data_IF_179821870864
#
_entry.id   IF_179821870864
#
_cell.length_a   1.000
_cell.length_b   1.000
_cell.length_c   1.000
_cell.angle_alpha   90.00
_cell.angle_beta   90.00
_cell.angle_gamma   90.00
#
_symmetry.space_group_name_H-M   'P 1'
#
loop_
_entity.id
_entity.type
_entity.pdbx_description
1 polymer ?
#
# COMPACT_ATOMS: atom_id res chain seq x y z
N UNK A 1 60.84 21.86 23.09
CA UNK A 1 60.32 22.51 24.28
C UNK A 1 58.89 21.16 24.46
N UNK A 2 58.71 20.85 25.41
CA UNK A 2 58.13 20.12 26.49
C UNK A 2 56.89 19.01 26.15
N UNK A 3 56.62 17.77 26.13
CA UNK A 3 56.69 16.95 26.89
C UNK A 3 55.54 16.62 27.67
N UNK A 4 54.71 15.81 27.80
CA UNK A 4 54.03 15.51 29.28
C UNK A 4 53.51 14.03 28.81
N UNK A 5 54.60 12.88 29.68
CA UNK A 5 54.09 11.62 29.94
C UNK A 5 53.67 12.12 31.78
N UNK A 6 52.84 10.65 31.92
CA UNK A 6 52.66 10.54 33.63
C UNK A 6 52.34 8.86 33.31
N UNK A 7 53.23 7.72 33.31
CA UNK A 7 53.83 7.07 35.05
C UNK A 7 52.39 6.71 35.50
N UNK A 8 52.06 5.16 35.80
CA UNK A 8 52.94 4.24 36.70
C UNK A 8 52.21 4.81 37.79
N UNK A 9 51.19 3.84 38.16
CA UNK A 9 51.46 2.90 39.88
C UNK A 9 51.13 1.30 39.90
N UNK A 10 51.79 0.66 40.34
CA UNK A 10 51.92 -1.32 40.14
C UNK A 10 51.75 -0.99 42.08
N UNK A 11 50.90 -1.88 42.49
CA UNK A 11 51.02 -2.72 43.88
C UNK A 11 50.43 -3.97 44.18
N UNK A 12 51.35 -4.97 44.37
CA UNK A 12 50.94 -6.57 44.47
C UNK A 12 50.78 -6.64 45.63
N UNK A 13 49.75 -7.37 46.22
CA UNK A 13 49.80 -8.06 47.89
C UNK A 13 48.89 -9.53 46.92
N UNK A 14 49.63 -10.53 47.21
CA UNK A 14 48.76 -12.04 47.20
C UNK A 14 49.68 -12.93 48.26
N UNK A 15 49.17 -13.09 49.88
CA UNK A 15 49.01 -14.16 50.90
C UNK A 15 47.99 -14.48 50.91
N UNK A 16 47.28 -15.36 51.02
CA UNK A 16 47.23 -16.98 51.23
C UNK A 16 46.68 -17.17 52.79
N UNK A 17 45.50 -17.27 53.27
CA UNK A 17 45.03 -17.41 54.42
C UNK A 17 43.82 -18.38 53.97
N UNK A 18 44.02 -19.82 53.96
CA UNK A 18 43.24 -21.15 53.90
C UNK A 18 42.63 -20.99 56.02
N UNK A 19 41.68 -21.62 55.86
CA UNK A 19 40.99 -22.34 56.49
C UNK A 19 39.34 -22.53 56.70
N UNK A 20 38.62 -23.30 56.19
CA UNK A 20 37.80 -23.74 56.07
C UNK A 20 36.75 -23.61 57.71
N UNK A 21 35.76 -23.46 57.30
CA UNK A 21 34.75 -23.82 58.36
C UNK A 21 32.97 -24.02 58.06
N UNK A 22 32.36 -24.95 57.50
CA UNK A 22 31.08 -25.56 57.02
C UNK A 22 29.38 -24.30 58.10
N UNK A 23 28.59 -24.14 57.06
CA UNK A 23 27.33 -24.43 57.04
C UNK A 23 26.25 -23.37 56.18
N UNK A 24 25.60 -24.58 55.99
CA UNK A 24 24.36 -23.97 55.45
C UNK A 24 24.03 -24.15 53.85
N UNK A 25 22.82 -24.94 53.42
CA UNK A 25 22.83 -26.02 51.77
C UNK A 25 21.67 -24.60 51.25
N UNK A 26 21.90 -25.17 49.78
CA UNK A 26 20.90 -25.15 48.63
C UNK A 26 20.83 -24.33 48.10
N UNK A 27 21.30 -23.67 46.71
CA UNK A 27 20.74 -23.77 45.89
C UNK A 27 21.14 -24.09 44.75
N UNK A 28 21.02 -24.61 43.83
CA UNK A 28 21.33 -25.07 42.39
C UNK A 28 21.23 -23.90 41.26
N UNK A 29 22.75 -23.88 40.90
CA UNK A 29 22.51 -22.78 39.73
C UNK A 29 22.52 -23.81 38.41
N UNK A 30 21.09 -24.54 37.92
CA UNK A 30 20.69 -24.28 36.70
C UNK A 30 22.07 -24.00 35.88
N UNK A 31 23.14 -24.58 35.09
CA UNK A 31 23.47 -24.22 34.04
C UNK A 31 23.10 -24.23 32.73
N UNK A 32 22.61 -23.26 32.54
CA UNK A 32 21.45 -23.41 30.80
C UNK A 32 22.50 -23.18 29.96
N UNK A 33 23.03 -24.48 29.52
CA UNK A 33 22.85 -25.51 28.46
C UNK A 33 22.38 -24.97 27.25
N UNK A 34 22.81 -24.13 26.53
CA UNK A 34 22.34 -23.48 25.30
C UNK A 34 22.63 -24.89 24.30
N UNK A 35 20.62 -25.32 24.49
CA UNK A 35 20.62 -26.08 23.24
C UNK A 35 20.73 -25.58 21.82
N UNK A 36 21.74 -26.43 21.27
CA UNK A 36 21.49 -25.91 19.80
C UNK A 36 20.63 -26.54 19.08
N UNK A 37 19.40 -25.84 18.85
CA UNK A 37 18.01 -26.54 18.19
C UNK A 37 19.11 -26.27 16.80
N UNK A 38 19.40 -27.49 16.14
CA UNK A 38 19.22 -27.71 14.99
C UNK A 38 18.18 -27.61 14.32
N UNK A 39 17.84 -27.03 13.60
CA UNK A 39 16.44 -26.50 12.93
C UNK A 39 16.93 -26.96 11.62
N UNK A 40 16.21 -28.14 11.26
CA UNK A 40 16.18 -28.46 9.73
C UNK A 40 16.26 -27.63 9.23
N UNK A 41 17.18 -27.03 7.79
CA UNK A 41 16.60 -25.70 7.11
C UNK A 41 15.95 -26.16 6.14
N UNK A 42 14.49 -26.84 6.36
CA UNK A 42 13.85 -26.76 5.41
C UNK A 42 13.92 -25.29 4.43
N UNK A 43 14.62 -24.94 3.88
CA UNK A 43 14.90 -23.94 2.76
C UNK A 43 13.87 -23.88 2.35
N UNK A 44 12.00 -23.51 2.54
CA UNK A 44 11.44 -22.89 1.97
C UNK A 44 11.22 -21.53 2.33
N UNK A 45 11.19 -20.78 1.49
CA UNK A 45 11.21 -18.94 1.45
C UNK A 45 9.65 -19.37 1.65
N UNK A 46 9.40 -18.90 2.47
CA UNK A 46 7.87 -18.88 3.15
C UNK A 46 7.44 -17.63 2.39
N UNK A 47 7.07 -17.77 1.21
CA UNK A 47 6.26 -16.62 0.18
C UNK A 47 5.31 -16.22 0.72
N UNK A 48 4.77 -15.25 1.46
CA UNK A 48 3.66 -14.56 2.28
C UNK A 48 2.32 -15.33 1.39
N UNK A 49 1.71 -16.02 1.63
CA UNK A 49 0.65 -16.31 1.06
C UNK A 49 -0.43 -15.40 -0.35
N UNK A 50 0.05 -15.66 -1.48
CA UNK A 50 -0.81 -14.69 -2.25
C UNK A 50 -2.05 -14.44 -2.18
N UNK A 51 -2.29 -13.69 -2.27
CA UNK A 51 -3.67 -13.01 -2.74
C UNK A 51 -4.53 -13.58 -3.72
N UNK A 52 -5.54 -14.47 -3.58
CA UNK A 52 -5.97 -15.16 -4.92
C UNK A 52 -6.83 -14.06 -5.86
N UNK A 53 -6.63 -14.39 -7.07
CA UNK A 53 -7.64 -13.93 -8.22
C UNK A 53 -8.89 -13.23 -7.74
N UNK A 54 -9.74 -14.18 -7.39
CA UNK A 54 -11.32 -13.44 -7.17
C UNK A 54 -11.10 -12.27 -6.28
N UNK A 55 -10.09 -12.45 -4.80
CA UNK A 55 -10.12 -11.58 -4.01
C UNK A 55 -9.37 -9.84 -4.39
N UNK A 56 -8.49 -10.62 -5.76
CA UNK A 56 -7.94 -9.27 -6.07
C UNK A 56 -8.73 -8.68 -6.85
N UNK A 57 -9.64 -9.38 -7.62
CA UNK A 57 -10.70 -8.60 -8.15
C UNK A 57 -12.06 -8.10 -7.57
N UNK A 58 -11.80 -8.50 -6.65
CA UNK A 58 -12.56 -7.26 -5.24
C UNK A 58 -11.95 -6.20 -5.03
N UNK A 59 -10.63 -6.97 -4.68
CA UNK A 59 -9.50 -5.04 -4.30
C UNK A 59 -9.63 -4.00 -5.24
N UNK A 60 -9.19 -4.35 -6.38
CA UNK A 60 -8.98 -3.66 -7.88
C UNK A 60 -10.74 -3.31 -7.96
N UNK A 61 -12.02 -3.70 -8.03
CA UNK A 61 -13.10 -3.40 -8.42
C UNK A 61 -13.50 -2.14 -8.63
N UNK A 62 -12.93 -1.32 -7.05
CA UNK A 62 -13.31 0.16 -6.77
C UNK A 62 -12.99 1.23 -7.83
N UNK A 63 -11.59 0.80 -8.41
CA UNK A 63 -10.39 1.97 -9.11
C UNK A 63 -10.18 1.39 -10.53
N UNK A 64 -10.65 0.03 -11.07
CA UNK A 64 -10.31 -0.75 -11.93
C UNK A 64 -10.70 0.01 -13.29
N UNK A 65 -11.57 0.61 -13.29
CA UNK A 65 -12.18 1.78 -14.41
C UNK A 65 -11.56 2.79 -14.62
N UNK A 66 -10.68 3.70 -12.97
CA UNK A 66 -9.77 4.72 -13.59
C UNK A 66 -9.50 4.79 -14.78
N UNK A 67 -9.09 5.78 -15.46
CA UNK A 67 -8.05 6.09 -16.83
C UNK A 67 -6.87 5.84 -15.90
N UNK A 68 -6.00 5.13 -17.10
CA UNK A 68 -4.94 4.51 -16.78
C UNK A 68 -3.79 5.80 -16.02
N UNK A 69 -3.53 7.05 -15.96
CA UNK A 69 -2.46 7.82 -15.30
C UNK A 69 -3.16 8.04 -13.77
N UNK A 70 -4.58 7.96 -13.96
CA UNK A 70 -5.19 7.74 -12.73
C UNK A 70 -4.95 6.78 -11.53
N UNK A 71 -5.26 5.57 -12.20
CA UNK A 71 -4.86 4.41 -11.30
C UNK A 71 -3.38 3.94 -11.45
N UNK A 72 -2.54 4.38 -12.03
CA UNK A 72 -1.37 4.31 -11.88
C UNK A 72 -1.21 4.82 -10.28
N UNK A 73 -1.67 6.41 -10.05
CA UNK A 73 -1.17 6.92 -8.87
C UNK A 73 -1.75 6.55 -7.86
N UNK A 74 -3.16 6.27 -8.18
CA UNK A 74 -3.79 5.52 -7.01
C UNK A 74 -2.80 4.46 -6.57
N UNK A 75 -2.73 3.64 -7.28
CA UNK A 75 -1.98 1.92 -7.16
C UNK A 75 -0.67 2.57 -6.04
N UNK A 76 0.73 3.58 -6.66
CA UNK A 76 1.56 3.95 -5.95
C UNK A 76 1.47 4.69 -4.71
N UNK A 77 0.51 5.50 -4.53
CA UNK A 77 0.43 6.24 -3.46
C UNK A 77 -0.77 5.03 -2.21
N UNK A 78 -1.23 3.61 -2.53
CA UNK A 78 -1.76 3.06 -1.95
C UNK A 78 -0.45 2.32 -1.00
N UNK A 79 0.88 2.35 -1.65
CA UNK A 79 1.65 2.09 -1.00
C UNK A 79 2.27 3.59 0.23
N UNK A 80 1.96 3.77 0.27
CA UNK A 80 1.89 5.02 1.24
C UNK A 80 0.55 5.72 2.59
N UNK A 81 0.06 4.43 2.78
CA UNK A 81 -1.43 4.57 3.68
C UNK A 81 -1.43 5.85 4.80
N UNK A 82 -0.25 6.17 5.50
CA UNK A 82 -0.08 7.34 6.16
C UNK A 82 0.01 8.88 5.61
N UNK A 83 0.22 8.87 4.31
CA UNK A 83 0.75 10.21 3.77
C UNK A 83 -0.43 10.36 3.39
N UNK A 84 -0.95 9.46 2.64
CA UNK A 84 -2.97 9.06 2.13
C UNK A 84 -3.38 10.42 3.18
N UNK A 85 -3.97 9.39 4.19
CA UNK A 85 -4.28 10.02 5.87
C UNK A 85 -3.95 11.14 5.95
N UNK A 86 -2.60 11.73 5.95
CA UNK A 86 -2.23 13.28 6.24
C UNK A 86 -2.50 14.00 4.77
N UNK A 87 -2.25 13.85 3.81
CA UNK A 87 -3.22 14.58 2.59
C UNK A 87 -4.69 15.02 2.90
N UNK A 88 -5.18 13.53 3.35
CA UNK A 88 -6.60 14.12 3.42
C UNK A 88 -7.01 15.41 4.60
N UNK A 89 -6.06 15.05 5.67
CA UNK A 89 -6.08 16.36 7.09
C UNK A 89 -5.75 17.15 6.20
N UNK A 90 -4.83 17.34 5.54
CA UNK A 90 -4.07 18.75 5.00
C UNK A 90 -5.32 19.39 4.06
N UNK A 91 -5.62 18.86 3.04
CA UNK A 91 -6.80 19.11 2.09
C UNK A 91 -8.37 19.70 3.00
N UNK A 92 -8.44 19.28 4.09
CA UNK A 92 -9.34 19.52 4.81
C UNK A 92 -9.46 21.15 5.69
N UNK A 93 -7.51 21.20 5.96
CA UNK A 93 -7.12 22.63 6.33
C UNK A 93 -7.18 23.45 5.50
N UNK A 94 -6.77 22.98 3.71
CA UNK A 94 -6.35 24.03 2.62
C UNK A 94 -7.64 24.10 2.15
N UNK A 95 -8.77 24.15 2.43
CA UNK A 95 -9.71 23.48 1.29
C UNK A 95 -10.77 24.86 0.09
N UNK A 96 -9.48 26.29 0.73
CA UNK A 96 -9.35 27.64 -0.20
C UNK A 96 -8.48 27.45 -1.14
N UNK A 97 -7.42 26.48 -1.16
CA UNK A 97 -6.46 26.27 -2.15
C UNK A 97 -6.83 25.23 -3.56
N UNK A 98 -6.54 26.27 -4.65
CA UNK A 98 -7.32 25.23 -6.10
C UNK A 98 -6.12 25.75 -6.80
N UNK A 99 -6.44 25.01 -8.18
CA UNK A 99 -5.10 24.73 -9.48
C UNK A 99 -3.83 24.75 -9.20
N UNK A 100 -2.97 25.69 -9.93
CA UNK A 100 -1.98 25.69 -9.43
C UNK A 100 -1.54 26.26 -7.90
N UNK A 101 -2.31 27.03 -7.54
CA UNK A 101 -1.84 27.58 -5.42
C UNK A 101 -2.39 26.19 -4.84
N UNK A 102 -2.58 25.26 -5.36
CA UNK A 102 -3.00 23.81 -4.47
C UNK A 102 -1.30 23.18 -5.12
N UNK A 103 -1.44 22.84 -6.31
CA UNK A 103 0.02 21.89 -6.95
C UNK A 103 1.11 22.89 -6.04
N UNK A 104 0.97 24.05 -6.13
CA UNK A 104 2.41 24.88 -5.40
C UNK A 104 2.37 24.40 -4.05
N UNK A 105 1.16 24.64 -2.73
CA UNK A 105 1.38 24.26 -1.78
C UNK A 105 2.00 22.18 -1.32
N UNK A 106 0.67 21.84 -2.24
CA UNK A 106 1.03 19.79 -1.72
C UNK A 106 2.44 19.88 -2.36
N UNK A 107 3.52 19.97 -3.24
CA UNK A 107 4.70 19.98 -3.89
C UNK A 107 5.65 20.28 -2.78
N UNK A 108 5.63 20.90 -1.66
CA UNK A 108 6.36 21.03 -0.61
C UNK A 108 6.03 20.42 0.77
N UNK A 109 4.93 19.43 0.80
CA UNK A 109 4.73 18.48 1.73
C UNK A 109 5.94 17.38 1.32
N UNK A 110 6.49 16.69 2.25
CA UNK A 110 7.42 15.59 2.36
C UNK A 110 6.85 14.03 2.17
N UNK A 111 5.90 13.97 1.30
CA UNK A 111 5.28 12.94 0.45
C UNK A 111 5.71 12.67 -0.35
N UNK A 112 5.55 11.24 -0.83
CA UNK A 112 5.64 10.83 -2.24
C UNK A 112 5.00 11.59 -3.81
N UNK A 113 5.71 11.43 -4.24
CA UNK A 113 4.87 12.33 -5.94
C UNK A 113 3.57 12.00 -6.28
N UNK A 114 3.25 10.63 -5.95
CA UNK A 114 2.27 9.70 -6.29
C UNK A 114 0.90 9.95 -5.16
N UNK A 115 1.57 10.50 -4.10
CA UNK A 115 0.43 11.16 -3.16
C UNK A 115 0.03 12.54 -3.01
N UNK A 116 1.11 13.05 -3.45
CA UNK A 116 0.72 14.89 -4.15
C UNK A 116 -0.01 14.71 -4.91
N UNK A 117 0.48 13.96 -6.28
CA UNK A 117 -0.85 14.77 -7.34
C UNK A 117 -2.00 13.72 -7.22
N UNK A 118 -2.10 13.26 -6.07
CA UNK A 118 -3.87 13.10 -5.75
C UNK A 118 -4.45 13.90 -5.16
N UNK A 119 -3.56 15.23 -4.67
CA UNK A 119 -4.14 16.02 -3.91
C UNK A 119 -5.59 17.17 -5.18
N UNK A 120 -5.10 16.81 -6.58
CA UNK A 120 -5.89 17.25 -7.50
C UNK A 120 -7.47 16.26 -7.52
N UNK A 121 -7.30 15.20 -7.13
CA UNK A 121 -8.71 14.21 -6.97
C UNK A 121 -8.95 13.59 -5.55
N UNK A 122 -10.16 14.94 -4.59
CA UNK A 122 -10.03 14.91 -3.57
C UNK A 122 -10.71 13.34 -2.94
N UNK A 123 -11.78 13.88 -3.71
CA UNK A 123 -12.41 12.37 -3.79
C UNK A 123 -11.86 10.60 -3.96
N UNK A 124 -10.74 10.59 -4.57
CA UNK A 124 -10.00 9.47 -4.46
C UNK A 124 -9.22 9.58 -2.98
N UNK A 125 -8.84 10.62 -2.47
CA UNK A 125 -8.15 10.71 -1.39
C UNK A 125 -8.85 10.44 -0.49
N UNK A 126 -10.14 10.77 -0.36
CA UNK A 126 -11.42 10.55 0.47
C UNK A 126 -11.88 8.97 0.80
N UNK A 127 -11.62 8.13 -0.50
CA UNK A 127 -11.92 6.94 -0.41
C UNK A 127 -10.79 6.50 -0.02
N UNK A 128 -9.56 6.59 -0.13
CA UNK A 128 -8.26 6.06 0.46
C UNK A 128 -8.30 6.32 1.57
N UNK A 129 -8.03 7.65 2.31
CA UNK A 129 -8.18 7.62 3.60
C UNK A 129 -9.37 7.08 4.26
N UNK A 130 -10.83 7.35 3.80
CA UNK A 130 -11.84 6.89 4.54
C UNK A 130 -11.98 5.40 4.46
N UNK A 131 -11.28 4.68 3.80
CA UNK A 131 -10.64 2.83 4.07
C UNK A 131 -9.02 2.57 3.82
N UNK A 132 -8.85 2.93 5.44
CA UNK A 132 -7.15 3.13 5.02
C UNK A 132 -6.99 1.61 5.31
N UNK A 133 -7.98 0.62 5.58
CA UNK A 133 -7.32 -1.09 5.46
C UNK A 133 -7.14 -1.20 4.15
N UNK A 134 -7.77 -1.10 3.33
CA UNK A 134 -8.57 -1.71 1.48
C UNK A 134 -7.56 -0.90 0.92
N UNK A 135 -6.77 0.45 1.62
CA UNK A 135 -5.26 1.16 0.90
C UNK A 135 -4.58 0.24 1.19
N UNK A 136 -4.18 -0.01 2.51
CA UNK A 136 -3.08 -0.57 3.05
C UNK A 136 -2.99 -2.48 2.62
N UNK A 137 -3.95 -2.89 1.93
CA UNK A 137 -4.23 -3.89 1.47
C UNK A 137 -4.21 -4.39 -0.22
N UNK A 138 -4.48 -3.04 -0.31
CA UNK A 138 -4.34 -2.74 -1.92
C UNK A 138 -2.43 -2.37 -2.36
N UNK A 139 -2.09 -1.47 -1.59
CA UNK A 139 -1.14 -1.16 -1.89
C UNK A 139 0.38 -2.66 -1.14
N UNK A 140 -0.21 -3.27 0.06
CA UNK A 140 0.31 -4.79 0.17
C UNK A 140 0.05 -5.90 -1.14
N UNK A 141 -0.80 -5.78 -1.79
CA UNK A 141 -0.71 -6.44 -2.62
C UNK A 141 0.13 -5.76 -4.29
N UNK A 142 0.08 -5.19 -4.61
CA UNK A 142 0.69 -4.18 -5.62
C UNK A 142 2.02 -4.32 -5.18
N UNK A 143 2.69 -4.09 -4.10
CA UNK A 143 3.99 -4.26 -3.88
C UNK A 143 4.24 -6.19 -4.11
N UNK A 144 3.48 -7.14 -3.37
CA UNK A 144 3.83 -8.66 -3.24
C UNK A 144 3.66 -9.09 -4.66
N UNK A 145 2.81 -8.41 -5.39
CA UNK A 145 1.78 -9.03 -6.46
C UNK A 145 1.93 -8.52 -7.86
N UNK A 146 2.30 -7.76 -7.67
CA UNK A 146 2.38 -6.42 -9.11
C UNK A 146 1.35 -7.33 -10.22
N UNK A 147 1.91 -7.98 -10.55
CA UNK A 147 1.58 -8.19 -12.19
C UNK A 147 0.16 -9.11 -12.08
N UNK A 148 -0.57 -9.78 -11.17
CA UNK A 148 -1.45 -9.95 -10.47
C UNK A 148 -2.40 -8.94 -10.13
N UNK A 149 -2.28 -8.07 -9.69
CA UNK A 149 -3.00 -6.79 -9.47
C UNK A 149 -3.48 -6.00 -10.50
N UNK A 150 -2.09 -6.28 -11.82
CA UNK A 150 -2.71 -5.80 -12.73
C UNK A 150 -3.56 -6.70 -14.00
N UNK A 151 -3.45 -7.96 -13.94
CA UNK A 151 -4.15 -8.73 -14.35
C UNK A 151 -5.97 -8.91 -13.96
N UNK A 152 -5.75 -8.68 -12.54
CA UNK A 152 -7.19 -8.28 -11.99
C UNK A 152 -7.85 -6.74 -12.65
N UNK A 153 -7.38 -5.73 -12.39
CA UNK A 153 -8.10 -4.90 -13.16
C UNK A 153 -8.06 -4.86 -14.31
N UNK A 154 -7.18 -5.37 -15.53
CA UNK A 154 -7.79 -6.26 -16.84
C UNK A 154 -9.31 -7.04 -16.88
N UNK A 155 -8.86 -8.03 -16.27
CA UNK A 155 -10.37 -9.06 -15.81
C UNK A 155 -11.48 -7.97 -15.63
N UNK A 156 -11.10 -7.48 -14.83
CA UNK A 156 -12.12 -6.19 -14.16
C UNK A 156 -12.82 -5.23 -15.63
N UNK A 157 -12.11 -4.39 -16.67
CA UNK A 157 -12.05 -4.05 -17.51
C UNK A 157 -12.90 -5.01 -18.47
N UNK A 158 -12.10 -6.05 -18.81
CA UNK A 158 -12.79 -7.29 -19.65
C UNK A 158 -14.23 -7.26 -19.51
N UNK A 159 -14.74 -7.39 -17.98
CA UNK A 159 -16.16 -8.13 -17.69
C UNK A 159 -16.74 -6.77 -17.96
N UNK A 160 -16.66 -5.38 -17.50
CA UNK A 160 -17.05 -3.98 -17.94
C UNK A 160 -17.31 -3.87 -19.07
N UNK A 161 -16.09 -4.13 -20.38
CA UNK A 161 -16.76 -4.16 -21.95
C UNK A 161 -17.75 -5.15 -22.32
N UNK A 162 -17.05 -6.76 -22.03
CA UNK A 162 -18.20 -7.41 -22.35
C UNK A 162 -19.94 -7.20 -21.70
N UNK A 163 -20.24 -6.34 -20.71
CA UNK A 163 -21.78 -6.09 -20.18
C UNK A 163 -21.86 -5.16 -20.88
N UNK A 164 -21.09 -4.00 -21.46
CA UNK A 164 -21.08 -2.88 -22.18
C UNK A 164 -21.34 -1.77 -21.28
N UNK A 165 -20.64 -1.46 -19.93
CA UNK A 165 -20.92 -0.30 -18.89
C UNK A 165 -19.58 0.19 -19.21
N UNK A 166 -18.58 -0.30 -19.84
CA UNK A 166 -17.41 0.62 -20.10
C UNK A 166 -17.37 1.05 -21.62
N UNK A 167 -17.08 2.11 -21.47
CA UNK A 167 -17.39 2.49 -22.80
C UNK A 167 -16.70 4.07 -23.34
N UNK A 168 -15.94 4.19 -24.26
CA UNK A 168 -15.82 5.73 -24.89
C UNK A 168 -17.04 6.48 -24.65
N UNK A 169 -16.34 7.79 -23.93
CA UNK A 169 -17.70 8.89 -23.83
C UNK A 169 -17.20 10.74 -24.01
N UNK A 170 -17.66 11.75 -23.28
CA UNK A 170 -16.95 12.58 -23.61
C UNK A 170 -15.65 12.37 -22.50
N UNK A 171 -16.05 11.39 -21.15
CA UNK A 171 -14.84 12.11 -20.45
C UNK A 171 -13.58 11.10 -20.49
N UNK A 172 -13.79 9.97 -21.47
CA UNK A 172 -12.52 9.02 -21.17
C UNK A 172 -12.66 8.03 -22.82
N UNK A 173 -11.67 8.18 -23.26
CA UNK A 173 -11.71 6.94 -24.37
C UNK A 173 -11.11 5.02 -24.05
N UNK A 174 -11.92 4.47 -24.48
CA UNK A 174 -11.38 2.81 -24.29
C UNK A 174 -11.37 2.06 -25.44
N UNK A 175 -9.90 1.90 -25.47
CA UNK A 175 -9.49 1.33 -26.57
C UNK A 175 -8.65 -0.51 -26.14
N UNK A 176 -9.09 -1.49 -27.01
CA UNK A 176 -8.17 -2.69 -26.82
C UNK A 176 -7.17 -2.53 -27.43
N UNK A 177 -5.64 -2.24 -26.70
CA UNK A 177 -4.35 -2.74 -27.69
C UNK A 177 -3.41 -4.09 -27.23
N UNK A 178 -3.11 -4.43 -28.57
CA UNK A 178 -2.42 -5.67 -27.95
C UNK A 178 -1.00 -5.18 -27.39
N UNK A 179 -0.56 -6.14 -26.56
CA UNK A 179 1.09 -5.82 -25.88
C UNK A 179 1.80 -6.79 -26.29
N UNK A 180 2.98 -6.73 -26.05
CA UNK A 180 4.19 -7.82 -26.16
C UNK A 180 3.38 -9.23 -25.68
N UNK A 181 3.21 -10.17 -26.53
CA UNK A 181 3.09 -11.67 -26.12
C UNK A 181 1.51 -11.73 -26.92
N UNK A 182 0.60 -10.99 -27.37
CA UNK A 182 -0.30 -10.92 -28.22
C UNK A 182 -1.28 -10.69 -27.37
N UNK A 183 -1.23 -10.64 -26.39
CA UNK A 183 -2.72 -10.51 -25.21
C UNK A 183 -3.14 -8.85 -25.59
N UNK A 184 -4.57 -8.84 -25.44
CA UNK A 184 -5.06 -7.62 -25.77
C UNK A 184 -5.43 -6.97 -24.17
N UNK A 185 -5.09 -5.40 -24.15
CA UNK A 185 -5.22 -5.29 -22.97
C UNK A 185 -6.44 -4.10 -23.08
N UNK A 186 -7.40 -3.50 -22.44
CA UNK A 186 -8.01 -2.74 -22.17
C UNK A 186 -7.58 -1.46 -21.71
N UNK A 187 -7.18 -0.26 -22.32
CA UNK A 187 -6.65 1.11 -22.04
C UNK A 187 -7.57 2.44 -21.80
N UNK A 188 -7.67 2.91 -20.87
CA UNK A 188 -8.88 3.86 -20.33
C UNK A 188 -7.87 5.24 -20.30
N UNK A 189 -8.30 6.10 -21.72
CA UNK A 189 -7.29 7.25 -21.21
C UNK A 189 -8.17 8.29 -21.00
N UNK A 190 -7.99 9.95 -20.47
CA UNK A 190 -8.58 10.62 -20.90
C UNK A 190 -9.11 11.11 -21.84
N UNK A 191 -10.55 11.61 -22.35
CA UNK A 191 -10.27 12.20 -23.69
C UNK A 191 -10.18 13.21 -24.06
N UNK A 192 -9.68 14.38 -22.89
CA UNK A 192 -8.89 14.82 -23.20
C UNK A 192 -7.74 15.72 -21.87
N UNK A 193 -6.55 15.45 -22.65
CA UNK A 193 -4.89 15.19 -22.04
C UNK A 193 -5.23 15.99 -20.39
N UNK A 194 -5.70 17.26 -20.50
CA UNK A 194 -5.43 18.25 -19.07
C UNK A 194 -6.88 17.74 -18.13
N UNK A 195 -7.76 16.61 -18.28
CA UNK A 195 -8.81 16.59 -17.59
C UNK A 195 -8.97 15.37 -17.66
N UNK A 196 -8.25 15.00 -16.09
CA UNK A 196 -8.83 13.60 -15.85
C UNK A 196 -10.40 13.53 -15.23
N UNK A 197 -11.56 13.24 -15.48
CA UNK A 197 -12.43 12.40 -15.14
C UNK A 197 -11.90 11.03 -13.78
N UNK A 198 -12.61 11.46 -12.56
CA UNK A 198 -12.30 10.48 -11.32
C UNK A 198 -14.09 9.29 -11.64
N UNK A 199 -14.28 8.42 -12.33
CA UNK A 199 -15.46 7.46 -12.61
C UNK A 199 -15.93 6.67 -11.00
N UNK A 200 -16.99 7.40 -10.94
CA UNK A 200 -17.70 7.10 -9.92
C UNK A 200 -18.81 6.30 -10.39
N UNK A 201 -18.94 4.80 -10.04
CA UNK A 201 -19.92 3.60 -10.37
C UNK A 201 -19.86 2.28 -9.18
N UNK A 202 -21.12 2.19 -9.38
CA UNK A 202 -21.50 0.40 -8.31
C UNK A 202 -20.80 -0.53 -8.95
N UNK A 203 -20.20 -1.36 -7.82
CA UNK A 203 -19.38 -2.60 -8.99
C UNK A 203 -20.40 -3.66 -8.95
N UNK A 204 -21.16 -3.89 -8.65
CA UNK A 204 -22.49 -4.81 -8.84
C UNK A 204 -23.74 -4.40 -10.31
N UNK A 205 -23.59 -2.76 -10.36
CA UNK A 205 -24.22 -2.44 -11.45
C UNK A 205 -23.11 -2.96 -12.83
N UNK A 206 -22.07 -2.31 -12.78
CA UNK A 206 -21.08 -2.38 -13.74
C UNK A 206 -20.71 -3.76 -13.70
N UNK A 207 -20.04 -4.72 -13.41
CA UNK A 207 -19.64 -5.56 -13.07
C UNK A 207 -20.66 -7.07 -12.76
N UNK A 208 -21.76 -6.98 -12.28
CA UNK A 208 -22.66 -8.07 -12.33
C UNK A 208 -22.74 -8.40 -10.95
N UNK A 209 -22.89 -10.05 -10.88
CA UNK A 209 -22.98 -10.64 -9.79
C UNK A 209 -21.71 -10.21 -8.33
N UNK A 210 -22.24 -9.77 -7.12
CA UNK A 210 -21.36 -9.84 -6.05
C UNK A 210 -20.05 -10.54 -6.01
N UNK A 211 -18.44 -9.70 -6.30
CA UNK A 211 -17.54 -10.17 -6.03
C UNK A 211 -17.57 -10.93 -4.58
N UNK A 212 -16.63 -11.29 -4.34
CA UNK A 212 -16.21 -12.19 -3.15
C UNK A 212 -15.99 -11.26 -2.04
N UNK A 213 -16.98 -11.35 -1.13
CA UNK A 213 -16.70 -10.00 -0.13
C UNK A 213 -15.14 -9.52 0.13
N UNK A 214 -14.58 -8.58 -0.34
CA UNK A 214 -13.19 -8.36 0.36
C UNK A 214 -14.00 -7.31 1.68
N UNK A 215 -13.34 -7.20 3.03
CA UNK A 215 -13.93 -6.60 3.36
C UNK A 215 -13.51 -5.28 4.02
N UNK A 216 -14.82 -4.74 3.06
CA UNK A 216 -14.82 -3.55 2.22
C UNK A 216 -15.84 -2.62 3.03
N UNK A 217 -15.71 -1.97 3.70
CA UNK A 217 -16.85 -0.83 4.25
C UNK A 217 -17.22 0.31 2.70
N UNK A 218 -18.79 -0.09 2.56
CA UNK A 218 -19.05 0.54 1.48
C UNK A 218 -18.81 2.24 1.26
N UNK A 219 -17.57 2.59 0.53
CA UNK A 219 -17.81 3.95 0.50
C UNK A 219 -18.46 4.54 -0.71
N UNK A 220 -19.34 5.03 -0.59
CA UNK A 220 -20.57 6.41 -1.76
C UNK A 220 -19.78 7.83 -1.91
N UNK A 221 -19.45 7.64 -3.03
CA UNK A 221 -19.28 8.59 -3.13
C UNK A 221 -19.78 10.05 -2.97
N UNK A 222 -19.39 10.63 -2.95
CA UNK A 222 -20.27 12.19 -3.18
C UNK A 222 -21.21 12.63 -4.03
N UNK A 223 -22.54 12.17 -4.36
CA UNK A 223 -23.47 12.13 -5.66
C UNK A 223 -23.49 11.02 -5.94
N UNK A 224 -22.99 10.44 -5.40
CA UNK A 224 -23.22 9.14 -5.91
C UNK A 224 -24.84 8.13 -5.44
N UNK A 225 -25.74 7.88 -6.13
CA UNK A 225 -26.72 6.77 -5.74
C UNK A 225 -26.86 5.39 -6.03
N UNK A 226 -26.76 4.97 -5.19
CA UNK A 226 -27.00 3.05 -5.65
C UNK A 226 -27.90 2.86 -7.01
N UNK A 227 -27.05 2.12 -7.55
CA UNK A 227 -28.11 1.64 -8.92
C UNK A 227 -27.50 2.55 -10.41
N UNK A 228 -26.90 3.42 -10.18
CA UNK A 228 -26.04 4.23 -11.15
C UNK A 228 -24.84 3.44 -11.46
N UNK A 229 -25.31 3.33 -13.17
CA UNK A 229 -23.97 3.00 -13.83
C UNK A 229 -23.07 4.26 -14.34
N UNK A 230 -22.08 3.62 -15.44
CA UNK A 230 -20.78 5.09 -15.34
C UNK A 230 -21.41 6.18 -16.86
#
# INVERSE_FOLDING_TARGET
>A
MKSQSRKLFRGMIAIIGLALLSSGSSAFAQQAQSQVMTTTTNTDTEQAPKIPNEELDSLVAPIALYPDPLLAQTLAASTYPLEVVQLQQWLDRNKNLKDKALADAVAKQPWDPSVQALAAYPDVVQRMAGNIQWTTDLGNAFLAQQSDVMDAVQRMRGKAESKGTLKTSAQQTVQSKAVEGGKQVVVIEPAEPDVIYVPSYDPVVVYGAPLPAYPYYPYTYPGYYPGMGL
#
